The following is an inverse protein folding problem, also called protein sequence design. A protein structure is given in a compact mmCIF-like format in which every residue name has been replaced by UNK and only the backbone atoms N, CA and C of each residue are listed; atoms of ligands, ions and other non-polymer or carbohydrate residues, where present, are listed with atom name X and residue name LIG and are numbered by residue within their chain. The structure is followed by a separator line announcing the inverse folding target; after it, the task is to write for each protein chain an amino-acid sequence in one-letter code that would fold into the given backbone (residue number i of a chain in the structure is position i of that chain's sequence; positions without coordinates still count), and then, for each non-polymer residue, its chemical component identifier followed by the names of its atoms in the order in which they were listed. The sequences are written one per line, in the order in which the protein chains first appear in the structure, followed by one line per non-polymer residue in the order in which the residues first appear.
data_IF_956352642853
#
_entry.id   IF_956352642853
#
_cell.length_a   1.000
_cell.length_b   1.000
_cell.length_c   1.000
_cell.angle_alpha   90.00
_cell.angle_beta   90.00
_cell.angle_gamma   90.00
#
_symmetry.space_group_name_H-M   'P 1'
#
loop_
_entity.id
_entity.type
_entity.pdbx_description
1 polymer ?
#
# COMPACT_ATOMS: atom_id res chain seq x y z
N UNK A 1 11.18 3.61 -10.94
CA UNK A 1 10.44 2.18 -10.41
C UNK A 1 8.51 2.86 -10.49
N UNK A 2 8.34 1.38 -11.09
CA UNK A 2 6.74 1.37 -11.68
C UNK A 2 5.40 1.91 -10.56
N UNK A 3 5.07 2.99 -10.69
CA UNK A 3 4.04 3.88 -9.75
C UNK A 3 3.40 2.70 -9.79
N UNK A 4 2.49 1.92 -10.03
CA UNK A 4 1.59 1.19 -9.44
C UNK A 4 1.74 0.04 -8.58
N UNK A 5 2.80 -0.09 -8.08
CA UNK A 5 3.27 -0.92 -6.94
C UNK A 5 2.21 -0.62 -5.66
N UNK A 6 2.41 0.49 -5.14
CA UNK A 6 2.14 1.19 -4.05
C UNK A 6 1.30 2.05 -4.10
N UNK A 7 0.55 2.47 -3.01
CA UNK A 7 -0.08 3.44 -2.17
C UNK A 7 0.01 4.89 -2.72
N UNK A 8 -0.41 5.63 -3.65
CA UNK A 8 0.09 6.89 -3.62
C UNK A 8 0.25 7.54 -2.26
N UNK A 9 1.46 9.00 -2.67
CA UNK A 9 1.41 9.56 -1.38
C UNK A 9 -0.05 10.09 -1.28
N UNK A 10 0.06 10.77 0.02
CA UNK A 10 -1.32 11.71 0.61
C UNK A 10 -2.61 10.58 0.26
N UNK A 11 -2.88 9.43 0.00
CA UNK A 11 -3.85 8.11 -0.10
C UNK A 11 -4.19 7.86 2.16
N UNK A 12 -5.46 8.41 1.99
CA UNK A 12 -6.18 8.43 3.22
C UNK A 12 -6.80 6.95 3.51
N UNK A 13 -5.89 6.35 4.81
CA UNK A 13 -6.31 5.26 5.04
C UNK A 13 -7.26 4.96 6.11
N UNK A 14 -8.66 4.67 5.94
CA UNK A 14 -9.29 4.55 7.27
C UNK A 14 -9.96 6.12 8.09
N UNK A 15 -9.91 6.80 6.78
CA UNK A 15 -9.67 8.35 7.59
C UNK A 15 -9.10 8.89 8.32
N UNK A 16 -7.71 8.32 8.93
CA UNK A 16 -7.17 8.19 9.90
C UNK A 16 -5.13 8.66 9.74
N UNK A 17 -4.69 7.72 8.63
CA UNK A 17 -3.55 7.04 8.22
C UNK A 17 -3.20 7.61 7.22
N UNK A 18 -2.30 8.55 7.00
CA UNK A 18 -1.79 9.37 5.26
C UNK A 18 -0.18 8.75 5.47
N UNK A 19 -0.42 8.16 4.12
CA UNK A 19 0.89 7.55 3.44
C UNK A 19 1.85 8.86 2.89
N UNK A 20 3.20 8.36 3.59
CA UNK A 20 4.11 9.40 3.17
C UNK A 20 5.05 9.10 1.93
N UNK A 21 5.43 7.97 2.41
CA UNK A 21 6.17 6.69 1.54
C UNK A 21 6.20 5.73 1.37
N UNK A 22 6.72 4.82 0.59
CA UNK A 22 7.05 3.44 0.43
C UNK A 22 8.74 3.47 1.33
N UNK A 23 9.17 3.23 2.04
CA UNK A 23 10.37 2.16 2.94
C UNK A 23 10.53 0.99 2.58
N UNK A 24 9.71 -0.31 2.38
CA UNK A 24 9.91 -1.55 1.81
C UNK A 24 8.87 -1.95 0.97
N UNK A 25 9.70 -3.50 0.72
CA UNK A 25 8.77 -3.91 -0.54
C UNK A 25 9.49 -5.26 -0.20
N UNK A 26 8.41 -6.23 -0.10
CA UNK A 26 8.97 -8.14 -0.26
C UNK A 26 7.97 -8.87 -0.80
N UNK A 27 8.49 -10.37 -1.09
CA UNK A 27 7.57 -11.15 -1.99
C UNK A 27 5.71 -11.04 -1.51
N UNK A 28 5.44 -10.71 0.36
CA UNK A 28 4.35 -10.48 0.22
C UNK A 28 3.73 -9.15 1.12
N UNK A 29 4.14 -8.19 0.93
CA UNK A 29 3.67 -6.62 1.56
C UNK A 29 4.51 -5.70 1.33
N UNK A 30 4.22 -4.92 1.39
CA UNK A 30 4.91 -3.16 0.93
C UNK A 30 4.64 -2.43 2.23
N UNK A 31 5.90 -2.24 2.96
CA UNK A 31 5.52 -1.48 3.93
C UNK A 31 6.13 0.59 3.68
N UNK A 32 5.08 0.96 4.63
CA UNK A 32 4.79 2.30 4.19
C UNK A 32 5.51 3.24 5.85
N UNK A 33 6.02 4.30 5.36
CA UNK A 33 5.79 5.50 6.32
C UNK A 33 4.35 6.08 6.60
N UNK A 34 3.43 6.14 7.12
CA UNK A 34 2.24 6.80 7.34
C UNK A 34 2.27 8.07 8.88
N UNK A 35 1.14 9.23 8.51
CA UNK A 35 1.13 9.64 9.62
C UNK A 35 -0.30 9.15 10.19
N UNK A 36 -0.18 8.88 11.49
CA UNK A 36 -1.50 8.58 12.21
C UNK A 36 -2.32 10.40 12.46
N UNK A 37 -3.12 10.44 12.11
CA UNK A 37 -3.66 12.22 11.64
C UNK A 37 -3.83 12.38 13.33
N UNK A 38 -4.90 11.49 14.09
CA UNK A 38 -5.06 11.94 15.65
C UNK A 38 -4.22 11.63 16.46
N UNK A 39 -3.38 10.62 16.12
CA UNK A 39 -2.26 10.98 17.51
C UNK A 39 -0.96 12.10 16.55
N UNK A 40 -0.69 12.34 15.81
CA UNK A 40 0.05 13.26 15.15
C UNK A 40 1.54 12.67 15.36
N UNK A 41 1.86 11.48 14.87
CA UNK A 41 2.31 10.81 14.86
C UNK A 41 2.97 9.81 13.50
N UNK A 42 4.55 9.31 13.66
CA UNK A 42 4.56 8.46 12.31
C UNK A 42 4.86 7.18 12.99
N UNK A 43 4.05 6.36 12.11
CA UNK A 43 3.59 4.52 12.38
C UNK A 43 4.11 4.20 10.61
N UNK A 44 4.49 2.65 10.86
CA UNK A 44 4.79 1.58 9.71
C UNK A 44 3.96 1.00 9.28
N UNK A 45 3.25 1.56 8.29
CA UNK A 45 1.86 0.13 7.73
C UNK A 45 2.30 -0.75 7.00
N UNK A 46 2.11 -1.76 7.41
CA UNK A 46 2.39 -3.11 6.07
C UNK A 46 1.24 -3.25 5.77
N UNK A 47 1.28 -3.29 4.10
CA UNK A 47 -0.46 -3.75 3.28
C UNK A 47 0.50 -4.95 3.29
N UNK A 48 -0.62 -6.48 2.97
CA UNK A 48 -0.59 -7.71 2.21
C UNK A 48 -0.41 -7.23 1.10
N UNK A 49 0.87 -7.52 0.46
CA UNK A 49 0.94 -7.63 -1.18
C UNK A 49 1.43 -8.77 -1.75
N UNK A 50 0.89 -9.74 -2.25
CA UNK A 50 1.69 -11.03 -3.03
C UNK A 50 1.64 -10.64 -4.10
N UNK A 51 3.02 -9.97 -4.27
CA UNK A 51 3.54 -9.66 -5.38
C UNK A 51 3.74 -10.46 -6.88
N UNK A 52 3.52 -11.90 -6.84
CA UNK A 52 3.49 -12.71 -7.79
C UNK A 52 1.72 -12.89 -8.49
N UNK A 53 1.01 -13.00 -7.09
CA UNK A 53 -0.46 -13.25 -7.40
C UNK A 53 -1.49 -12.12 -7.18
N UNK A 54 -0.69 -10.69 -6.73
CA UNK A 54 -1.83 -10.07 -6.19
C UNK A 54 -1.49 -8.33 -7.34
N UNK A 55 -2.89 -8.09 -7.63
CA UNK A 55 -2.55 -6.86 -8.78
C UNK A 55 -2.75 -5.96 -7.86
N UNK A 56 -3.60 -4.56 -8.43
CA UNK A 56 -4.34 -3.33 -8.02
C UNK A 56 -5.33 -3.11 -9.01
N UNK A 57 -6.51 -3.20 -8.55
CA UNK A 57 -7.49 -2.91 -9.32
C UNK A 57 -7.92 -1.46 -9.48
N UNK A 58 -8.52 -0.70 -10.65
CA UNK A 58 -8.97 0.48 -10.44
C UNK A 58 -8.91 1.42 -8.60
N UNK A 59 -9.21 1.58 -8.05
CA UNK A 59 -9.16 1.48 -6.64
C UNK A 59 -8.37 1.70 -6.14
N UNK A 60 -7.58 1.06 -5.87
CA UNK A 60 -6.50 0.51 -5.48
C UNK A 60 -5.87 -0.64 -4.34
N UNK A 61 -7.25 -1.10 -4.28
CA UNK A 61 -7.75 -2.18 -3.73
C UNK A 61 -6.53 -3.78 -4.39
N UNK A 62 -5.97 -4.82 -3.32
CA UNK A 62 -5.17 -5.40 -3.95
C UNK A 62 -6.60 -6.53 -4.30
N UNK A 63 -6.31 -7.61 -5.20
CA UNK A 63 -6.96 -8.10 -5.72
C UNK A 63 -5.97 -9.01 -6.61
N UNK A 64 -6.31 -10.48 -6.74
CA UNK A 64 -6.16 -11.88 -7.28
C UNK A 64 -5.23 -11.11 -8.75
N UNK A 65 -4.09 -11.31 -9.41
CA UNK A 65 -3.91 -11.30 -10.56
C UNK A 65 -4.71 -12.93 -11.31
N UNK A 66 -5.96 -12.63 -12.10
CA UNK A 66 -6.48 -13.78 -12.64
C UNK A 66 -5.60 -14.14 -13.50
N UNK A 67 -5.40 -15.71 -13.59
CA UNK A 67 -5.15 -16.39 -14.49
C UNK A 67 -5.88 -16.29 -16.02
N UNK A 68 -4.73 -15.05 -17.07
CA UNK A 68 -4.74 -15.50 -18.05
C UNK A 68 -3.96 -16.50 -18.32
N UNK A 69 -4.86 -17.99 -18.16
CA UNK A 69 -4.44 -19.07 -18.51
C UNK A 69 -5.83 -19.87 -18.94
#
# INVERSE_FOLDING_TARGET
MDSRLGLPVNTLLDGSYRIERMVGSGGFGITYEAEDINLATKVAIKEYYPFDFGDRDSTMSVVPKSDRH
#
